data_IF_774846112589
#
_entry.id   IF_774846112589
#
_cell.length_a   1.000
_cell.length_b   1.000
_cell.length_c   1.000
_cell.angle_alpha   90.00
_cell.angle_beta   90.00
_cell.angle_gamma   90.00
#
_symmetry.space_group_name_H-M   'P 1'
#
loop_
_entity.id
_entity.type
_entity.pdbx_description
1 polymer ?
#
# COMPACT_ATOMS: atom_id res chain seq x y z
N UNK A 1 -10.61 -3.83 22.36
CA UNK A 1 -9.79 -4.89 22.35
C UNK A 1 -10.43 -6.07 21.32
N UNK A 2 -11.22 -5.82 20.28
CA UNK A 2 -11.60 -6.38 19.47
C UNK A 2 -11.62 -6.59 18.03
N UNK A 3 -10.01 -5.31 18.01
CA UNK A 3 -9.86 -4.62 16.75
C UNK A 3 -8.83 -5.00 15.81
N UNK A 4 -7.58 -6.06 16.66
CA UNK A 4 -6.62 -6.26 16.14
C UNK A 4 -7.13 -7.90 15.97
N UNK A 5 -8.06 -8.71 15.57
CA UNK A 5 -7.87 -10.07 15.99
C UNK A 5 -8.78 -10.92 14.01
N UNK A 6 -9.24 -10.04 13.75
CA UNK A 6 -9.97 -10.10 11.94
C UNK A 6 -9.25 -9.59 10.57
N UNK A 7 -8.79 -9.10 10.78
CA UNK A 7 -8.26 -8.36 9.64
C UNK A 7 -7.26 -9.08 8.52
N UNK A 8 -6.55 -10.32 8.81
CA UNK A 8 -6.35 -11.31 8.16
C UNK A 8 -7.50 -12.05 7.67
N UNK A 9 -8.81 -12.61 8.35
CA UNK A 9 -9.67 -13.42 8.30
C UNK A 9 -10.70 -12.71 6.97
N UNK A 10 -10.58 -11.07 7.04
CA UNK A 10 -11.61 -10.57 6.47
C UNK A 10 -10.56 -10.41 5.19
N UNK A 11 -9.50 -10.14 4.91
CA UNK A 11 -8.63 -10.23 3.29
C UNK A 11 -8.64 -11.69 2.75
N UNK A 12 -8.87 -12.88 3.97
CA UNK A 12 -8.74 -14.43 3.20
C UNK A 12 -10.27 -14.63 2.95
N UNK A 13 -11.40 -14.16 3.52
CA UNK A 13 -12.34 -14.21 2.93
C UNK A 13 -13.07 -13.51 1.66
N UNK A 14 -12.59 -12.53 1.63
CA UNK A 14 -12.31 -11.38 0.51
C UNK A 14 -12.17 -12.32 -0.90
N UNK A 15 -10.82 -12.75 -0.63
CA UNK A 15 -10.11 -13.24 -1.50
C UNK A 15 -10.81 -15.08 -1.74
N UNK A 16 -11.54 -15.76 -1.23
CA UNK A 16 -12.55 -16.98 -1.34
C UNK A 16 -14.02 -16.40 -2.16
N UNK A 17 -14.47 -15.21 -1.98
CA UNK A 17 -15.78 -14.42 -2.30
C UNK A 17 -15.56 -14.41 -3.81
N UNK A 18 -16.63 -14.93 -4.47
CA UNK A 18 -15.79 -15.48 -6.19
C UNK A 18 -17.11 -13.81 -6.65
N UNK A 19 -17.49 -13.21 -6.11
CA UNK A 19 -17.75 -12.34 -6.31
C UNK A 19 -16.93 -10.79 -6.36
N UNK A 20 -15.39 -11.49 -5.70
CA UNK A 20 -14.50 -10.33 -5.73
C UNK A 20 -13.62 -10.46 -6.52
N UNK A 21 -12.80 -9.62 -6.88
CA UNK A 21 -11.35 -10.19 -8.23
C UNK A 21 -9.92 -9.49 -7.33
N UNK A 22 -9.22 -11.03 -7.33
CA UNK A 22 -8.23 -11.01 -6.54
C UNK A 22 -7.22 -10.29 -7.87
N UNK A 23 -6.24 -9.65 -7.21
CA UNK A 23 -4.71 -8.85 -8.21
C UNK A 23 -3.84 -9.77 -7.69
N UNK A 24 -3.11 -10.53 -9.03
CA UNK A 24 -1.69 -11.12 -8.89
C UNK A 24 -0.94 -10.26 -9.11
N UNK A 25 -0.18 -9.91 -8.12
CA UNK A 25 1.23 -9.59 -8.50
C UNK A 25 2.09 -9.88 -7.89
N UNK A 26 3.71 -10.05 -8.85
CA UNK A 26 4.73 -11.08 -8.42
C UNK A 26 5.14 -10.43 -7.45
N UNK A 27 6.14 -11.01 -6.28
CA UNK A 27 7.08 -9.87 -5.46
C UNK A 27 7.76 -9.77 -6.47
N UNK A 28 8.29 -8.24 -5.45
CA UNK A 28 9.46 -7.51 -6.34
C UNK A 28 10.68 -7.63 -5.45
N UNK A 29 11.73 -7.77 -6.09
CA UNK A 29 13.02 -8.16 -5.28
C UNK A 29 13.54 -6.50 -5.71
N UNK A 30 13.71 -5.91 -4.55
CA UNK A 30 14.29 -4.17 -4.43
C UNK A 30 15.66 -4.13 -5.01
N UNK A 31 16.47 -5.17 -4.86
CA UNK A 31 18.08 -5.25 -5.25
C UNK A 31 18.24 -5.72 -6.35
N UNK A 32 17.37 -6.85 -7.23
CA UNK A 32 17.33 -7.00 -8.28
C UNK A 32 16.96 -5.74 -9.30
N UNK A 33 16.12 -5.28 -9.19
CA UNK A 33 15.00 -4.17 -9.94
C UNK A 33 16.48 -3.20 -9.82
N UNK A 34 16.79 -3.03 -8.74
CA UNK A 34 18.28 -1.68 -8.72
C UNK A 34 19.19 -2.17 -9.09
N UNK A 35 19.98 -3.37 -9.17
CA UNK A 35 20.96 -3.57 -10.23
C UNK A 35 20.87 -4.19 -11.64
N UNK A 36 19.24 -4.21 -12.17
CA UNK A 36 18.90 -4.51 -13.60
C UNK A 36 19.32 -3.43 -14.37
N UNK A 37 20.20 -2.02 -13.99
CA UNK A 37 20.49 -1.75 -15.50
C UNK A 37 19.15 -0.64 -16.07
N UNK A 38 18.12 -0.41 -15.02
CA UNK A 38 16.93 0.42 -15.29
C UNK A 38 17.68 1.73 -14.36
N UNK A 39 18.25 1.66 -13.44
CA UNK A 39 18.75 2.97 -12.85
C UNK A 39 20.10 3.75 -12.99
N UNK A 40 20.15 4.44 -12.81
CA UNK A 40 21.61 5.45 -12.56
C UNK A 40 21.89 4.96 -10.90
N UNK A 41 22.47 4.50 -9.75
CA UNK A 41 22.44 4.57 -8.73
C UNK A 41 23.47 4.49 -7.89
N UNK A 42 23.81 5.07 -6.72
CA UNK A 42 24.67 4.90 -6.05
C UNK A 42 25.23 3.72 -6.04
N UNK A 43 26.53 3.07 -5.99
CA UNK A 43 27.44 2.03 -6.25
C UNK A 43 27.07 1.13 -5.41
N UNK A 44 26.73 1.05 -3.81
CA UNK A 44 27.00 0.78 -2.85
C UNK A 44 25.35 0.84 -2.52
N UNK A 45 24.58 1.30 -3.13
CA UNK A 45 23.04 1.42 -2.67
C UNK A 45 22.75 -0.64 -2.07
N UNK A 46 22.88 -1.17 -1.55
CA UNK A 46 22.34 -2.19 -0.74
C UNK A 46 21.04 -1.62 0.45
N UNK A 47 19.63 -1.90 -0.35
CA UNK A 47 18.40 -2.06 0.29
C UNK A 47 18.29 -3.22 1.11
N UNK A 48 18.20 -3.20 2.64
CA UNK A 48 17.68 -4.26 3.30
C UNK A 48 16.04 -4.26 3.53
N UNK A 49 15.79 -5.38 4.33
CA UNK A 49 14.51 -6.25 3.84
C UNK A 49 13.97 -4.98 5.24
N UNK A 50 15.05 -5.00 6.70
CA UNK A 50 14.66 -3.62 7.64
C UNK A 50 14.01 -2.42 7.01
N UNK A 51 15.24 -2.11 5.81
CA UNK A 51 14.70 -0.73 5.10
C UNK A 51 13.63 -0.95 4.50
N UNK A 52 13.13 -1.85 3.78
CA UNK A 52 11.75 -2.16 3.44
C UNK A 52 10.52 -2.07 4.00
N UNK A 53 10.62 -2.70 5.49
CA UNK A 53 9.66 -2.63 6.84
C UNK A 53 9.48 -0.87 6.83
N UNK A 54 10.62 -0.68 7.34
CA UNK A 54 10.52 1.14 7.95
C UNK A 54 9.81 2.17 6.59
N UNK A 55 10.33 1.54 5.34
CA UNK A 55 9.78 2.62 4.44
C UNK A 55 7.84 2.00 4.13
N UNK A 56 7.83 0.53 4.34
CA UNK A 56 5.96 0.55 4.41
C UNK A 56 5.38 1.22 5.50
N UNK A 57 5.77 1.45 6.93
CA UNK A 57 5.37 1.67 8.01
C UNK A 57 5.45 2.85 7.98
N UNK A 58 6.39 3.43 7.34
CA UNK A 58 6.32 5.20 6.98
C UNK A 58 5.43 5.50 6.18
N UNK A 59 5.33 4.39 5.34
CA UNK A 59 4.40 5.20 4.09
C UNK A 59 2.71 5.12 4.37
N UNK A 60 2.55 4.31 5.47
CA UNK A 60 1.22 3.81 5.64
C UNK A 60 1.24 5.23 6.84
N UNK A 61 1.95 5.45 7.61
CA UNK A 61 1.67 6.64 8.37
C UNK A 61 1.58 8.19 7.65
N UNK A 62 2.39 8.23 6.34
CA UNK A 62 2.58 9.62 5.90
C UNK A 62 2.59 8.74 4.09
N UNK A 63 1.50 8.91 4.05
CA UNK A 63 1.20 8.68 2.49
C UNK A 63 1.25 9.42 1.57
N UNK A 64 1.06 10.60 2.11
CA UNK A 64 1.57 12.25 1.51
C UNK A 64 2.63 11.89 0.64
N UNK A 65 3.80 11.70 1.53
CA UNK A 65 4.77 11.81 1.22
C UNK A 65 5.32 11.31 -0.25
N UNK A 66 4.85 9.82 -0.25
CA UNK A 66 5.01 8.30 -0.59
C UNK A 66 4.21 8.48 -1.68
N UNK A 67 3.52 8.48 -2.12
CA UNK A 67 2.38 8.22 -2.69
C UNK A 67 1.54 9.81 -3.61
N UNK A 68 2.53 10.90 -3.60
CA UNK A 68 2.33 12.00 -4.07
C UNK A 68 1.43 12.16 -5.32
N UNK A 69 1.71 10.91 -6.22
CA UNK A 69 0.86 10.67 -7.40
C UNK A 69 -0.23 10.57 -7.70
N UNK A 70 -0.81 9.87 -6.53
CA UNK A 70 -2.02 9.45 -6.09
C UNK A 70 -2.84 9.99 -5.32
N UNK A 71 -2.21 10.23 -4.05
CA UNK A 71 -2.97 11.35 -3.11
C UNK A 71 -3.30 13.06 -3.62
N UNK A 72 -5.01 13.02 -3.44
CA UNK A 72 -4.96 15.15 -3.26
C UNK A 72 -3.97 15.60 -2.58
N UNK A 73 -3.28 16.62 -2.31
CA UNK A 73 -2.48 17.33 -1.50
C UNK A 73 -3.11 17.77 -0.21
N UNK A 74 -3.20 17.28 1.12
CA UNK A 74 -3.33 17.81 2.34
C UNK A 74 -4.89 16.85 2.49
N UNK A 75 -5.49 15.57 1.56
CA UNK A 75 -6.46 15.68 1.79
C UNK A 75 -6.59 14.09 3.04
N UNK A 76 -5.33 13.25 3.51
CA UNK A 76 -4.98 12.47 4.41
C UNK A 76 -5.75 13.15 5.65
N UNK A 77 -6.32 11.89 6.34
CA UNK A 77 -6.62 12.65 8.16
C UNK A 77 -6.17 10.90 8.47
N UNK A 78 -5.82 10.97 9.67
CA UNK A 78 -5.64 9.51 10.65
C UNK A 78 -6.45 10.13 12.14
N UNK A 79 -6.78 8.96 12.15
CA UNK A 79 -7.81 9.14 13.62
C UNK A 79 -7.83 7.52 14.44
N UNK A 80 -8.49 7.32 15.41
CA UNK A 80 -8.71 6.34 16.01
C UNK A 80 -7.43 5.42 16.40
N UNK A 81 -6.20 6.08 16.39
CA UNK A 81 -5.06 5.43 16.50
C UNK A 81 -4.59 4.80 18.01
N UNK A 82 -4.62 3.53 17.68
CA UNK A 82 -4.39 2.05 18.79
C UNK A 82 -3.04 1.48 19.10
N UNK A 83 -2.47 1.60 19.80
CA UNK A 83 -1.12 0.52 19.86
C UNK A 83 -1.19 -0.35 21.14
N UNK A 84 -1.04 -1.34 20.57
CA UNK A 84 -0.65 -2.97 21.80
C UNK A 84 0.62 -3.33 21.03
N UNK A 85 1.69 -3.29 22.11
CA UNK A 85 3.25 -4.07 21.95
C UNK A 85 3.79 -3.23 20.13
N UNK A 86 3.76 -4.48 19.64
CA UNK A 86 3.97 -4.35 18.31
C UNK A 86 3.19 -3.83 17.35
N UNK A 87 1.76 -4.43 17.61
CA UNK A 87 0.65 -3.94 16.75
C UNK A 87 0.53 -2.21 16.88
N UNK A 88 0.07 -1.99 15.58
CA UNK A 88 -0.68 -1.22 15.69
C UNK A 88 -2.47 -0.79 14.91
N UNK A 89 -3.12 -0.02 14.97
CA UNK A 89 -4.18 0.09 14.24
C UNK A 89 -4.32 1.65 14.16
N UNK A 90 -4.92 1.68 13.07
CA UNK A 90 -5.51 3.20 12.86
C UNK A 90 -6.86 3.62 11.78
N UNK A 91 -7.51 4.44 11.26
CA UNK A 91 -8.18 4.63 10.71
C UNK A 91 -8.07 5.66 9.74
N UNK A 92 -7.23 5.34 8.44
CA UNK A 92 -7.09 6.54 7.39
C UNK A 92 -8.20 6.84 6.52
N UNK A 93 -8.02 8.51 6.07
CA UNK A 93 -9.04 8.26 5.14
C UNK A 93 -7.98 9.36 4.28
N UNK A 94 -8.31 9.19 3.13
CA UNK A 94 -7.68 10.40 1.94
C UNK A 94 -8.47 10.67 0.33
N UNK A 95 -8.30 11.57 0.17
CA UNK A 95 -9.10 11.91 -1.63
C UNK A 95 -8.00 11.02 -2.43
N UNK A 96 -8.11 9.65 -3.28
CA UNK A 96 -7.26 8.92 -4.18
C UNK A 96 -7.68 9.26 -5.37
N UNK A 97 -6.73 9.38 -6.32
CA UNK A 97 -6.93 9.15 -7.92
C UNK A 97 -7.40 7.43 -8.10
N UNK A 98 -8.70 7.44 -8.86
CA UNK A 98 -8.70 6.19 -9.17
C UNK A 98 -8.19 5.46 -10.29
N UNK A 99 -8.49 3.79 -10.14
CA UNK A 99 -7.65 3.47 -10.77
C UNK A 99 -7.72 3.62 -12.30
N UNK A 100 -9.12 3.65 -12.33
CA UNK A 100 -9.76 3.99 -14.00
C UNK A 100 -9.36 4.82 -14.66
N UNK A 101 -9.51 6.04 -13.83
CA UNK A 101 -9.29 7.57 -14.43
C UNK A 101 -8.09 8.13 -13.34
N UNK A 102 -7.39 8.33 -13.69
CA UNK A 102 -7.02 8.98 -11.96
C UNK A 102 -6.87 10.40 -12.52
N UNK A 103 -7.90 10.65 -13.75
CA UNK A 103 -7.64 12.77 -12.86
C UNK A 103 -8.84 12.70 -12.48
N UNK A 104 -9.43 11.58 -11.81
CA UNK A 104 -10.75 11.53 -10.75
C UNK A 104 -10.39 11.29 -9.11
N UNK A 105 -10.40 12.11 -8.29
CA UNK A 105 -10.19 11.49 -6.91
C UNK A 105 -11.91 10.91 -6.68
N UNK A 106 -11.59 9.90 -5.60
CA UNK A 106 -12.25 9.12 -4.75
C UNK A 106 -11.83 9.40 -3.35
N UNK A 107 -13.11 9.24 -2.10
CA UNK A 107 -12.67 9.64 -0.61
C UNK A 107 -12.58 7.27 -0.71
N UNK A 108 -11.18 7.21 -0.27
CA UNK A 108 -11.16 6.22 0.53
C UNK A 108 -10.97 6.76 1.87
N UNK A 109 -11.64 5.15 2.26
CA UNK A 109 -11.68 5.18 4.05
C UNK A 109 -11.01 3.35 4.28
N UNK A 110 -9.81 3.90 5.10
CA UNK A 110 -9.39 2.07 5.36
C UNK A 110 -9.03 2.14 6.75
N UNK A 111 -9.74 0.86 7.22
CA UNK A 111 -9.17 0.87 8.90
C UNK A 111 -7.77 -0.10 8.68
N UNK A 112 -6.73 0.19 9.01
CA UNK A 112 -5.04 0.17 8.77
C UNK A 112 -4.90 -0.58 10.21
N UNK A 113 -3.91 -1.86 9.93
CA UNK A 113 -3.66 -3.23 10.86
C UNK A 113 -2.01 -3.01 10.78
N UNK A 114 -0.51 -2.74 11.42
CA UNK A 114 0.47 -2.93 11.14
C UNK A 114 0.46 -3.75 12.34
N UNK A 115 1.34 -4.87 12.02
CA UNK A 115 2.53 -5.57 12.99
C UNK A 115 3.76 -5.81 12.07
N UNK A 116 4.53 -4.86 13.51
CA UNK A 116 5.71 -4.68 13.14
C UNK A 116 6.64 -5.95 13.66
N UNK A 117 6.35 -7.11 13.81
CA UNK A 117 6.84 -8.57 14.48
C UNK A 117 6.92 -9.17 13.13
N UNK A 118 5.73 -9.22 12.43
CA UNK A 118 5.88 -10.16 11.27
C UNK A 118 6.13 -8.92 9.77
N UNK A 119 5.96 -8.08 10.20
CA UNK A 119 6.32 -7.05 8.90
C UNK A 119 5.36 -7.03 8.06
N UNK A 120 3.97 -6.97 8.50
CA UNK A 120 2.95 -6.55 7.60
C UNK A 120 2.08 -5.70 8.10
N UNK A 121 1.32 -4.94 6.81
CA UNK A 121 0.46 -4.00 7.27
C UNK A 121 -1.00 -4.35 6.19
N UNK A 122 -2.06 -3.69 7.13
CA UNK A 122 -3.45 -4.50 6.12
C UNK A 122 -3.91 -3.35 6.13
N UNK A 123 -4.49 -2.82 4.86
CA UNK A 123 -5.59 -1.96 4.59
C UNK A 123 -6.79 -2.18 4.20
N UNK A 124 -7.73 -2.31 5.35
CA UNK A 124 -8.86 -3.09 5.13
C UNK A 124 -9.97 -1.61 4.46
N UNK A 125 -10.68 -1.61 3.31
CA UNK A 125 -11.30 -0.84 2.57
C UNK A 125 -12.63 -0.91 3.00
N UNK A 126 -13.52 -0.13 4.20
CA UNK A 126 -14.49 0.51 4.68
C UNK A 126 -15.48 1.23 3.80
N UNK A 127 -16.66 1.09 3.66
CA UNK A 127 -17.78 1.96 2.55
C UNK A 127 -17.81 3.56 4.24
N UNK A 128 -17.77 3.27 5.21
CA UNK A 128 -17.88 4.18 6.04
C UNK A 128 -17.49 4.41 7.54
N UNK A 129 -17.44 5.83 8.16
CA UNK A 129 -16.60 5.70 9.32
C UNK A 129 -17.43 7.11 10.06
N UNK A 130 -17.20 6.82 11.49
CA UNK A 130 -17.18 8.16 11.94
C UNK A 130 -16.19 8.70 12.35
N UNK A 131 -15.93 10.22 12.58
CA UNK A 131 -14.89 10.70 12.62
C UNK A 131 -14.68 11.25 14.21
N UNK A 132 -13.45 11.17 14.62
CA UNK A 132 -13.61 11.93 16.04
C UNK A 132 -14.78 13.14 16.68
N UNK A 133 -14.98 13.76 15.38
CA UNK A 133 -16.07 15.42 15.79
C UNK A 133 -17.72 14.52 15.63
N UNK A 134 -17.94 13.17 15.13
CA UNK A 134 -19.36 12.25 15.38
C UNK A 134 -19.94 12.59 13.87
N UNK A 135 -18.47 13.27 12.92
CA UNK A 135 -19.50 13.15 11.48
C UNK A 135 -19.02 12.22 10.27
N UNK A 136 -20.53 11.84 10.26
CA UNK A 136 -20.05 10.33 9.06
C UNK A 136 -19.27 11.17 7.47
N UNK A 137 -18.19 9.94 7.57
CA UNK A 137 -17.59 9.72 5.96
C UNK A 137 -18.20 9.03 5.46
N UNK A 138 -18.43 9.32 4.41
CA UNK A 138 -18.82 7.86 3.45
C UNK A 138 -17.42 7.82 2.10
N UNK A 139 -17.10 6.35 1.62
CA UNK A 139 -16.52 6.09 0.62
C UNK A 139 -16.90 7.28 -0.48
N UNK A 140 -16.06 7.19 -2.01
CA UNK A 140 -16.63 7.49 -2.65
C UNK A 140 -16.83 6.90 -3.50
N UNK A 141 -17.44 6.59 -4.89
CA UNK A 141 -17.61 5.63 -5.63
C UNK A 141 -16.78 4.94 -6.33
N UNK A 142 -15.48 5.10 -6.43
CA UNK A 142 -14.30 3.99 -6.19
C UNK A 142 -14.66 2.44 -5.72
N UNK A 143 -14.77 1.60 -5.86
CA UNK A 143 -14.79 0.75 -5.61
C UNK A 143 -13.83 -0.27 -4.94
N UNK A 144 -13.99 -0.39 -3.44
CA UNK A 144 -12.86 -0.94 -2.15
C UNK A 144 -12.31 -1.94 -2.47
N UNK A 145 -11.08 -1.59 -1.84
CA UNK A 145 -9.76 -2.77 -1.50
C UNK A 145 -9.78 -3.39 -0.68
N UNK A 146 -9.07 -4.68 -0.35
CA UNK A 146 -8.49 -4.86 0.89
C UNK A 146 -6.80 -4.99 0.22
N UNK A 147 -6.30 -5.02 1.15
CA UNK A 147 -4.98 -4.34 1.07
C UNK A 147 -3.98 -5.28 2.05
N UNK A 148 -3.08 -6.11 1.10
CA UNK A 148 -1.88 -6.33 2.61
C UNK A 148 -0.37 -6.26 1.68
N UNK A 149 0.44 -5.31 2.40
CA UNK A 149 2.24 -5.04 2.29
C UNK A 149 2.66 -5.66 3.16
N UNK A 150 3.62 -6.67 2.73
CA UNK A 150 4.26 -7.18 3.89
C UNK A 150 5.96 -7.32 3.06
N UNK A 151 7.03 -6.94 3.98
CA UNK A 151 8.66 -7.27 3.74
C UNK A 151 9.00 -8.44 4.23
N UNK A 152 9.16 -9.23 3.15
CA UNK A 152 9.40 -10.70 3.06
C UNK A 152 11.16 -10.84 2.37
N UNK A 153 11.82 -11.82 2.28
CA UNK A 153 13.04 -12.07 2.31
C UNK A 153 13.92 -12.43 3.42
N UNK A 154 15.13 -11.87 2.67
CA UNK A 154 16.38 -11.64 3.77
C UNK A 154 16.84 -10.56 3.54
N UNK A 155 17.51 -10.13 4.82
CA UNK A 155 18.01 -8.62 4.60
C UNK A 155 19.14 -8.35 3.37
N UNK A 156 19.18 -9.10 2.55
CA UNK A 156 20.26 -9.02 1.56
C UNK A 156 19.01 -9.17 0.25
N UNK A 157 18.21 -9.78 0.16
CA UNK A 157 17.01 -10.08 -0.74
C UNK A 157 15.96 -10.09 -0.10
N UNK A 158 15.42 -8.47 0.04
CA UNK A 158 14.20 -7.88 0.10
C UNK A 158 12.99 -8.28 -0.57
N UNK A 159 11.58 -8.47 -0.19
CA UNK A 159 10.77 -9.09 -1.32
C UNK A 159 9.79 -8.17 -0.89
N UNK A 160 9.29 -6.77 -1.98
CA UNK A 160 7.94 -6.36 -1.36
C UNK A 160 6.53 -7.27 -1.86
N UNK A 161 5.96 -7.58 -1.30
CA UNK A 161 5.00 -8.37 -1.31
C UNK A 161 3.85 -7.87 -1.54
N UNK A 162 2.72 -7.72 -2.01
CA UNK A 162 1.00 -7.57 -2.01
C UNK A 162 0.08 -8.24 -2.46
N UNK A 163 -0.56 -8.10 -2.08
CA UNK A 163 -1.98 -9.06 -1.64
C UNK A 163 -2.75 -8.07 -1.95
N UNK A 164 -3.35 -8.11 -3.13
CA UNK A 164 -4.80 -7.33 -3.33
C UNK A 164 -5.85 -7.87 -3.86
N UNK A 165 -6.89 -7.31 -3.53
CA UNK A 165 -8.49 -8.08 -3.66
C UNK A 165 -9.27 -6.94 -3.53
N UNK A 166 -10.00 -6.76 -4.91
CA UNK A 166 -10.89 -5.83 -5.60
C UNK A 166 -12.53 -6.04 -4.74
N UNK A 167 -13.42 -5.54 -4.38
CA UNK A 167 -14.33 -6.14 -3.42
C UNK A 167 -15.23 -5.84 -4.49
N UNK A 168 -15.03 -6.02 -5.93
CA UNK A 168 -16.39 -6.57 -6.50
C UNK A 168 -15.67 -7.03 -7.78
N UNK A 169 -16.22 -7.68 -8.65
CA UNK A 169 -16.78 -8.18 -10.15
C UNK A 169 -15.82 -6.54 -11.08
N UNK A 170 -14.34 -7.18 -11.80
CA UNK A 170 -13.98 -6.53 -12.48
C UNK A 170 -14.64 -7.08 -14.15
N UNK A 171 -15.49 -6.68 -14.21
CA UNK A 171 -16.10 -7.26 -15.38
C UNK A 171 -15.93 -6.67 -16.77
N UNK A 172 -15.76 -5.51 -16.63
CA UNK A 172 -14.97 -4.82 -18.04
C UNK A 172 -13.04 -5.16 -18.12
N UNK A 173 -13.03 -5.58 -16.74
CA UNK A 173 -11.38 -5.79 -17.35
C UNK A 173 -10.00 -4.58 -16.98
N UNK A 174 -11.10 -3.16 -16.66
CA UNK A 174 -10.21 -2.09 -16.50
C UNK A 174 -9.50 -2.37 -15.64
N UNK A 175 -9.69 -2.73 -13.94
CA UNK A 175 -9.07 -3.16 -13.04
C UNK A 175 -7.88 -3.65 -12.97
N UNK A 176 -7.93 -5.12 -13.63
CA UNK A 176 -6.78 -5.80 -14.05
C UNK A 176 -5.81 -5.07 -14.65
N UNK A 177 -6.20 -4.93 -15.83
CA UNK A 177 -5.69 -4.37 -16.97
C UNK A 177 -4.67 -3.16 -16.29
N UNK A 178 -4.74 -2.01 -15.52
CA UNK A 178 -4.32 -1.37 -14.40
C UNK A 178 -3.46 -1.95 -13.88
N UNK A 179 -3.55 -2.60 -13.16
CA UNK A 179 -2.79 -3.95 -12.02
C UNK A 179 -1.52 -4.67 -12.86
N UNK A 180 -1.69 -4.68 -14.10
CA UNK A 180 -0.78 -5.75 -14.72
C UNK A 180 0.01 -4.31 -15.22
N UNK A 181 -0.45 -3.51 -15.98
CA UNK A 181 0.36 -2.21 -16.53
C UNK A 181 1.01 -2.04 -15.27
N UNK A 182 0.97 -1.66 -14.37
CA UNK A 182 2.01 -1.60 -13.36
C UNK A 182 2.85 -2.32 -12.86
N UNK A 183 2.40 -3.61 -12.34
CA UNK A 183 3.06 -4.99 -12.68
C UNK A 183 4.10 -5.20 -13.62
N UNK A 184 4.13 -4.78 -15.01
CA UNK A 184 4.97 -4.21 -16.16
C UNK A 184 5.94 -3.91 -16.15
N UNK A 185 6.11 -3.09 -15.13
CA UNK A 185 6.83 -1.53 -15.03
C UNK A 185 8.23 -2.06 -14.56
N UNK A 186 9.40 -1.94 -15.22
CA UNK A 186 10.87 -2.15 -15.00
C UNK A 186 11.14 -1.85 -13.96
N UNK A 187 10.77 -0.81 -12.78
CA UNK A 187 10.86 0.47 -12.04
C UNK A 187 10.34 -0.64 -11.26
N UNK A 188 11.13 0.05 -9.86
CA UNK A 188 10.32 0.03 -8.92
C UNK A 188 9.11 0.47 -8.32
N UNK A 189 8.52 0.82 -7.65
CA UNK A 189 7.09 1.02 -7.22
C UNK A 189 7.63 2.39 -6.29
N UNK A 190 6.95 3.77 -6.57
CA UNK A 190 7.76 5.20 -6.95
C UNK A 190 7.68 5.35 -5.16
N UNK A 191 6.98 4.65 -3.82
CA UNK A 191 7.33 4.82 -2.76
C UNK A 191 8.87 4.37 -2.14
N UNK A 192 8.98 3.02 -3.14
CA UNK A 192 10.57 2.74 -2.72
C UNK A 192 11.62 3.68 -3.26
N UNK A 193 11.56 4.50 -4.47
CA UNK A 193 12.23 5.39 -4.95
C UNK A 193 12.32 7.00 -3.69
N UNK A 194 11.36 6.95 -3.69
CA UNK A 194 11.17 8.05 -2.81
C UNK A 194 12.23 7.99 -1.56
N UNK A 195 11.41 6.71 -0.91
CA UNK A 195 12.28 6.25 0.35
C UNK A 195 14.33 6.46 0.20
N UNK A 196 14.15 5.43 -0.74
CA UNK A 196 15.95 5.38 -1.11
C UNK A 196 16.39 6.90 -1.30
N UNK A 197 15.56 8.04 -1.84
CA UNK A 197 16.17 9.49 -2.52
C UNK A 197 16.34 10.23 -0.92
N UNK A 198 14.83 10.09 -0.47
CA UNK A 198 14.85 11.28 1.00
C UNK A 198 14.94 10.32 2.06
N UNK A 199 15.22 9.60 2.32
CA UNK A 199 14.80 8.68 4.09
C UNK A 199 16.46 8.26 3.85
N UNK A 200 16.58 7.95 2.68
CA UNK A 200 18.46 6.96 2.85
C UNK A 200 19.43 8.10 2.48
N UNK A 201 18.48 8.88 1.89
CA UNK A 201 19.66 9.74 1.13
C UNK A 201 20.45 9.48 -0.50
N UNK A 202 20.07 8.84 -1.13
CA UNK A 202 20.85 8.18 -1.99
C UNK A 202 20.33 8.10 -3.23
N UNK A 203 21.36 7.94 -4.00
CA UNK A 203 21.39 8.60 -5.61
C UNK A 203 20.89 7.25 -6.23
N UNK A 204 19.46 7.68 -6.76
CA UNK A 204 18.42 6.27 -7.76
C UNK A 204 17.83 7.38 -8.61
N UNK A 205 18.08 7.15 -9.84
CA UNK A 205 17.84 7.80 -11.04
C UNK A 205 17.60 6.97 -11.99
N UNK A 206 16.41 6.78 -12.47
CA UNK A 206 15.10 6.24 -14.01
C UNK A 206 16.62 6.56 -15.24
N UNK A 207 17.08 5.35 -15.97
CA UNK A 207 17.77 5.58 -17.03
C UNK A 207 17.11 5.28 -18.08
#
# INVERSE_FOLDING_TARGET
>A
MAAFKNHEEILEAAFRDPQNTAINLEPSNVNKVIKSGVYDADPDLHYTKTQLWDMEYNKAHNPGKYLRHILRPGSVRIFNVHKDGPRETFVRVSDQATWVDPSKYSTIIEQVFIDNETQRAFFIGIPEVEDPEGKKIVTGPQALFHVEHSATGTEDEPLNVWRIVHLDKDEDGKINEAFAKMGASPYLREFNEVYIREDLGKKLNRV
#
